data_IF_648261264827
#
_entry.id   IF_648261264827
#
_cell.length_a   1.000
_cell.length_b   1.000
_cell.length_c   1.000
_cell.angle_alpha   90.00
_cell.angle_beta   90.00
_cell.angle_gamma   90.00
#
_symmetry.space_group_name_H-M   'P 1'
#
loop_
_entity.id
_entity.type
_entity.pdbx_description
1 polymer ?
#
# COMPACT_ATOMS: atom_id res chain seq x y z
N UNK A 1 14.89 26.86 41.65
CA UNK A 1 13.37 27.39 41.06
C UNK A 1 12.43 26.92 40.35
N UNK A 2 11.24 27.03 41.18
CA UNK A 2 9.82 26.28 40.65
C UNK A 2 9.20 27.23 38.90
N UNK A 3 9.63 26.75 38.05
CA UNK A 3 8.71 27.10 36.51
C UNK A 3 8.55 26.47 35.52
N UNK A 4 6.87 25.44 36.18
CA UNK A 4 5.82 25.38 35.25
C UNK A 4 5.96 25.45 34.17
N UNK A 5 5.70 23.86 33.82
CA UNK A 5 4.50 23.48 33.60
C UNK A 5 3.54 23.56 32.49
N UNK A 6 3.93 23.31 31.53
CA UNK A 6 3.00 23.58 29.83
C UNK A 6 1.97 22.46 29.85
N UNK A 7 0.37 23.40 30.17
CA UNK A 7 -0.98 22.70 30.27
C UNK A 7 -1.11 22.03 29.26
N UNK A 8 -1.78 20.86 29.27
CA UNK A 8 -3.32 20.44 28.79
C UNK A 8 -3.14 20.25 27.13
N UNK A 9 -3.73 18.57 27.54
CA UNK A 9 -4.37 17.43 26.56
C UNK A 9 -5.50 19.05 26.93
N UNK A 10 -6.08 18.56 25.49
CA UNK A 10 -7.24 19.15 25.14
C UNK A 10 -7.63 18.32 23.79
N UNK A 11 -8.53 17.53 24.14
CA UNK A 11 -10.05 17.46 23.60
C UNK A 11 -9.94 17.46 21.69
N UNK A 12 -9.95 16.01 21.03
CA UNK A 12 -11.18 15.10 21.17
C UNK A 12 -12.44 15.88 20.77
N UNK A 13 -12.34 16.57 19.20
CA UNK A 13 -14.24 16.23 19.19
C UNK A 13 -14.48 16.75 17.03
N UNK A 14 -15.13 16.10 16.38
CA UNK A 14 -15.55 16.64 15.41
C UNK A 14 -15.00 16.36 14.09
N UNK A 15 -15.06 15.86 12.80
CA UNK A 15 -16.17 15.30 12.25
C UNK A 15 -16.31 14.47 11.20
N UNK A 16 -17.00 13.34 12.06
CA UNK A 16 -17.49 12.04 11.20
C UNK A 16 -19.13 13.04 9.93
N UNK A 17 -18.18 13.70 9.35
CA UNK A 17 -19.53 14.05 8.38
C UNK A 17 -20.11 12.44 7.50
N UNK A 18 -20.86 12.17 8.00
CA UNK A 18 -22.38 11.68 7.78
C UNK A 18 -21.85 10.45 6.57
N UNK A 19 -22.18 9.01 6.36
CA UNK A 19 -23.12 8.27 6.04
C UNK A 19 -24.53 8.81 6.10
N UNK A 20 -25.12 9.06 4.53
CA UNK A 20 -26.58 8.58 4.12
C UNK A 20 -27.38 9.36 3.64
N UNK A 21 -27.48 9.40 2.23
CA UNK A 21 -28.76 9.69 1.71
C UNK A 21 -28.66 9.24 0.18
N UNK A 22 -28.70 8.05 -0.61
CA UNK A 22 -29.53 7.19 -1.14
C UNK A 22 -29.23 8.17 -3.22
N UNK A 23 -29.20 7.39 -4.07
CA UNK A 23 -29.61 7.22 -5.14
C UNK A 23 -28.69 8.22 -6.18
N UNK A 24 -28.11 7.57 -7.23
CA UNK A 24 -28.52 6.85 -7.87
C UNK A 24 -27.57 6.72 -8.75
N UNK A 25 -28.14 5.01 -9.46
CA UNK A 25 -27.23 4.38 -10.43
C UNK A 25 -27.20 5.24 -11.66
N UNK A 26 -25.75 5.05 -12.66
CA UNK A 26 -26.05 4.98 -14.47
C UNK A 26 -25.40 3.86 -14.92
N UNK A 27 -25.90 3.15 -15.37
CA UNK A 27 -25.93 2.21 -16.49
C UNK A 27 -25.76 3.18 -18.21
N UNK A 28 -24.45 2.94 -19.10
CA UNK A 28 -24.12 2.83 -19.63
C UNK A 28 -23.08 2.31 -20.59
N UNK A 29 -22.88 1.40 -21.01
CA UNK A 29 -23.27 0.24 -22.12
C UNK A 29 -21.90 0.92 -23.08
N UNK A 30 -21.50 -0.12 -23.96
CA UNK A 30 -21.29 -0.33 -25.53
C UNK A 30 -20.14 0.80 -25.85
N UNK A 31 -18.50 -0.52 -26.22
CA UNK A 31 -17.73 -0.52 -27.15
C UNK A 31 -17.14 -1.85 -27.17
N UNK A 32 -17.89 -2.67 -27.73
CA UNK A 32 -16.86 -4.22 -28.30
C UNK A 32 -15.52 -3.30 -28.82
N UNK A 33 -14.92 -3.62 -28.80
CA UNK A 33 -13.69 -3.90 -29.58
C UNK A 33 -13.47 -5.10 -29.61
N UNK A 34 -13.69 -6.21 -30.39
CA UNK A 34 -13.01 -7.36 -31.23
C UNK A 34 -11.77 -6.77 -31.51
N UNK A 35 -10.68 -7.45 -31.58
CA UNK A 35 -9.67 -7.17 -32.47
C UNK A 35 -8.91 -8.37 -31.99
N UNK A 36 -8.88 -9.69 -32.32
CA UNK A 36 -8.33 -10.76 -32.71
C UNK A 36 -6.88 -9.89 -33.31
N UNK A 37 -5.75 -10.48 -32.90
CA UNK A 37 -4.36 -10.76 -33.62
C UNK A 37 -3.37 -11.32 -33.09
N UNK A 38 -3.44 -13.00 -32.97
CA UNK A 38 -1.80 -13.39 -33.07
C UNK A 38 -0.57 -13.51 -32.64
N UNK A 39 -0.51 -14.27 -31.81
CA UNK A 39 1.35 -15.17 -32.10
C UNK A 39 2.39 -14.54 -31.32
N UNK A 40 2.82 -14.94 -30.02
CA UNK A 40 3.75 -15.79 -29.71
C UNK A 40 4.52 -14.51 -28.90
N UNK A 41 5.00 -14.97 -27.72
CA UNK A 41 6.23 -15.31 -27.01
C UNK A 41 6.63 -13.83 -25.95
N UNK A 42 7.02 -13.99 -25.46
CA UNK A 42 8.12 -13.30 -24.44
C UNK A 42 7.14 -13.09 -22.87
N UNK A 43 7.43 -14.05 -21.82
CA UNK A 43 7.06 -13.64 -20.52
C UNK A 43 7.48 -12.08 -20.03
N UNK A 44 6.31 -11.28 -19.59
CA UNK A 44 6.55 -10.16 -18.63
C UNK A 44 4.96 -9.87 -18.45
N UNK A 45 5.27 -9.75 -16.68
CA UNK A 45 4.56 -9.10 -15.81
C UNK A 45 2.92 -9.11 -16.26
N UNK A 46 2.66 -9.94 -15.63
CA UNK A 46 1.02 -10.16 -15.63
C UNK A 46 0.55 -8.88 -14.33
N UNK A 47 0.29 -7.78 -14.85
CA UNK A 47 0.05 -6.94 -14.00
C UNK A 47 -1.55 -7.18 -13.60
N UNK A 48 -1.69 -8.36 -12.55
CA UNK A 48 -2.66 -8.65 -11.72
C UNK A 48 -3.00 -7.88 -10.92
N UNK A 49 -4.20 -7.39 -12.19
CA UNK A 49 -5.61 -6.48 -11.33
C UNK A 49 -6.26 -7.31 -10.03
N UNK A 50 -5.27 -7.35 -9.13
CA UNK A 50 -5.57 -8.31 -7.84
C UNK A 50 -7.32 -8.27 -7.92
N UNK A 51 -8.12 -8.97 -8.00
CA UNK A 51 -9.44 -9.66 -7.62
C UNK A 51 -9.65 -9.84 -6.34
N UNK A 52 -10.01 -8.76 -5.71
CA UNK A 52 -9.17 -8.32 -4.31
C UNK A 52 -10.49 -8.97 -3.67
N UNK A 53 -9.42 -10.52 -3.13
CA UNK A 53 -9.86 -11.62 -2.09
C UNK A 53 -8.93 -12.62 -1.37
N UNK A 54 -8.26 -13.24 -2.17
CA UNK A 54 -6.94 -13.80 -2.41
C UNK A 54 -5.82 -13.37 -1.32
N UNK A 55 -5.47 -14.21 -0.10
CA UNK A 55 -4.50 -13.47 0.90
C UNK A 55 -2.88 -13.17 0.30
N UNK A 56 -2.45 -14.25 -0.75
CA UNK A 56 -1.62 -14.56 -0.93
C UNK A 56 -1.02 -13.59 -2.22
N UNK A 57 -1.65 -13.20 -3.39
CA UNK A 57 -2.14 -12.07 -4.10
C UNK A 57 -2.03 -10.86 -3.22
N UNK A 58 -2.48 -10.75 -2.45
CA UNK A 58 -2.52 -9.20 -1.32
C UNK A 58 -0.52 -9.35 -0.40
N UNK A 59 -0.29 -10.66 -0.25
CA UNK A 59 0.97 -10.50 0.27
C UNK A 59 2.23 -10.10 -0.63
N UNK A 60 1.61 -10.84 -1.65
CA UNK A 60 3.03 -10.24 -3.09
C UNK A 60 3.31 -9.14 -3.21
N UNK A 61 1.55 -8.52 -3.76
CA UNK A 61 1.58 -7.25 -3.54
C UNK A 61 1.72 -6.50 -2.80
N UNK A 62 1.56 -6.64 -1.63
CA UNK A 62 2.45 -5.89 -0.13
C UNK A 62 4.34 -5.25 -0.03
N UNK A 63 4.53 -7.54 -0.34
CA UNK A 63 5.76 -7.55 -0.46
C UNK A 63 6.45 -6.39 -1.53
N UNK A 64 5.94 -6.88 -2.99
CA UNK A 64 6.79 -5.74 -4.19
C UNK A 64 6.38 -4.06 -3.91
N UNK A 65 5.35 -3.45 -2.72
CA UNK A 65 5.53 -2.42 -2.58
C UNK A 65 6.47 -2.04 -1.41
N UNK A 66 6.51 -3.09 -0.80
CA UNK A 66 7.99 -2.57 0.60
C UNK A 66 9.12 -2.86 -0.74
N UNK A 67 9.46 -3.55 -1.33
CA UNK A 67 10.82 -3.82 -2.32
C UNK A 67 10.78 -2.72 -2.62
N UNK A 68 9.78 -2.08 -3.27
CA UNK A 68 10.11 -0.81 -4.22
C UNK A 68 10.33 0.50 -3.04
N UNK A 69 9.34 0.54 -2.06
CA UNK A 69 10.39 1.59 -0.93
C UNK A 69 11.52 1.58 -0.28
N UNK A 70 11.64 0.43 -0.27
CA UNK A 70 13.22 0.05 -0.58
C UNK A 70 14.47 0.26 -0.89
N UNK A 71 13.96 -0.19 -2.05
CA UNK A 71 14.73 0.65 -3.23
C UNK A 71 14.54 1.69 -3.30
N UNK A 72 13.74 3.09 -3.50
CA UNK A 72 13.57 4.40 -2.87
C UNK A 72 14.60 4.92 -1.92
N UNK A 73 14.59 4.45 -1.20
CA UNK A 73 15.29 4.32 0.36
C UNK A 73 16.94 4.59 0.23
N UNK A 74 17.21 3.38 -0.68
CA UNK A 74 18.63 3.81 -1.18
C UNK A 74 18.93 4.48 -1.93
N UNK A 75 17.81 4.80 -3.42
CA UNK A 75 18.23 5.79 -4.03
C UNK A 75 18.16 6.94 -3.13
N UNK A 76 17.47 7.59 -2.66
CA UNK A 76 17.65 8.73 -1.54
C UNK A 76 18.78 8.97 -0.49
N UNK A 77 19.59 8.11 -0.45
CA UNK A 77 20.88 8.01 -0.38
C UNK A 77 21.60 8.14 -0.68
N UNK A 78 21.57 7.99 -2.40
CA UNK A 78 22.56 8.58 -3.56
C UNK A 78 22.19 9.41 -4.12
N UNK A 79 20.86 10.42 -3.16
CA UNK A 79 20.70 11.61 -3.55
C UNK A 79 20.02 11.83 -5.03
N UNK A 80 18.63 10.67 -5.41
CA UNK A 80 18.16 10.49 -6.74
C UNK A 80 17.00 11.65 -6.23
N UNK A 81 16.46 11.67 -7.58
CA UNK A 81 15.45 13.36 -7.34
C UNK A 81 14.20 12.56 -7.86
N UNK A 82 14.68 10.99 -8.41
CA UNK A 82 12.96 10.06 -9.07
C UNK A 82 12.48 9.82 -7.37
N UNK A 83 13.32 9.77 -6.06
CA UNK A 83 12.68 9.32 -4.84
C UNK A 83 11.21 10.49 -4.97
N UNK A 84 11.35 11.59 -4.92
CA UNK A 84 10.12 12.70 -4.26
C UNK A 84 8.90 12.27 -5.47
N UNK A 85 8.72 11.61 -6.67
CA UNK A 85 7.54 11.54 -7.74
C UNK A 85 7.27 9.95 -7.21
N UNK A 86 8.08 8.98 -6.94
CA UNK A 86 7.81 7.69 -6.94
C UNK A 86 7.36 7.47 -5.08
N UNK A 87 7.92 7.92 -4.17
CA UNK A 87 7.31 7.64 -3.06
C UNK A 87 5.99 7.51 -2.41
N UNK A 88 5.53 8.43 -3.10
CA UNK A 88 3.74 8.78 -2.60
C UNK A 88 3.26 7.70 -3.18
N UNK A 89 3.05 7.24 -4.04
CA UNK A 89 2.15 6.26 -5.14
C UNK A 89 2.33 5.38 -4.54
N UNK A 90 3.31 5.15 -4.58
CA UNK A 90 4.26 3.11 -3.65
C UNK A 90 3.93 3.20 -2.43
N UNK A 91 3.89 4.10 -1.34
CA UNK A 91 3.68 3.97 -0.33
C UNK A 91 1.87 4.32 0.07
N UNK A 92 1.17 4.94 -0.84
CA UNK A 92 -0.15 4.48 -0.79
C UNK A 92 -0.73 3.33 -1.51
N UNK A 93 0.13 2.39 -2.12
CA UNK A 93 -0.21 1.47 -2.59
C UNK A 93 -0.04 0.25 -1.44
N UNK A 94 1.17 0.50 -0.99
CA UNK A 94 1.18 -0.68 0.42
C UNK A 94 0.25 -0.14 1.17
N UNK A 95 0.23 1.09 1.81
CA UNK A 95 -1.21 1.29 2.55
C UNK A 95 -2.49 0.23 2.46
N UNK A 96 -3.11 1.04 1.03
CA UNK A 96 -4.15 0.39 0.53
C UNK A 96 -4.08 -1.51 0.61
N UNK A 97 -2.92 -2.10 0.25
CA UNK A 97 -2.82 -3.65 0.22
C UNK A 97 -2.58 -3.57 1.63
N UNK A 98 -1.90 -3.06 2.57
CA UNK A 98 -2.04 -3.55 4.11
C UNK A 98 -3.36 -3.22 4.38
N UNK A 99 -4.47 -2.35 4.37
CA UNK A 99 -5.82 -2.50 4.35
C UNK A 99 -6.80 -3.46 4.19
N UNK A 100 -6.45 -3.72 3.20
CA UNK A 100 -6.93 -5.22 2.30
C UNK A 100 -6.71 -6.14 3.41
N UNK A 101 -5.14 -7.06 3.34
CA UNK A 101 -4.67 -7.67 4.25
C UNK A 101 -5.32 -7.69 5.89
N UNK A 102 -5.66 -6.30 6.27
CA UNK A 102 -6.03 -6.60 7.99
C UNK A 102 -7.78 -6.79 7.56
N UNK A 103 -8.33 -6.34 6.44
CA UNK A 103 -10.03 -6.62 6.22
C UNK A 103 -9.91 -8.44 6.38
N UNK A 104 -8.99 -9.49 5.96
CA UNK A 104 -9.06 -10.85 5.37
C UNK A 104 -8.30 -11.31 6.76
N UNK A 105 -7.16 -10.56 7.55
CA UNK A 105 -6.82 -10.94 8.55
C UNK A 105 -7.17 -12.25 9.26
N UNK A 106 -8.38 -12.73 9.68
CA UNK A 106 -8.73 -13.73 9.87
C UNK A 106 -9.02 -15.02 9.19
N UNK A 107 -8.53 -14.63 7.89
CA UNK A 107 -8.19 -15.81 6.30
C UNK A 107 -6.53 -15.72 6.92
N UNK A 108 -6.01 -15.37 6.88
CA UNK A 108 -4.42 -15.85 7.00
C UNK A 108 -4.10 -16.86 7.48
N UNK A 109 -3.28 -17.69 6.94
CA UNK A 109 -2.60 -18.94 7.76
C UNK A 109 -1.50 -18.01 8.47
N UNK A 110 -1.05 -19.44 9.22
CA UNK A 110 0.12 -18.46 10.22
C UNK A 110 1.29 -18.49 9.45
N UNK A 111 1.00 -19.23 8.15
CA UNK A 111 2.57 -18.89 7.66
C UNK A 111 2.35 -17.45 6.63
N UNK A 112 1.53 -17.91 6.45
CA UNK A 112 0.95 -16.03 5.90
C UNK A 112 1.00 -14.16 6.73
N UNK A 113 0.71 -14.79 7.59
CA UNK A 113 0.67 -14.16 8.84
C UNK A 113 2.52 -13.50 9.25
N UNK A 114 3.39 -15.09 9.29
CA UNK A 114 4.32 -14.59 9.44
C UNK A 114 5.32 -13.96 8.25
N UNK A 115 5.20 -14.55 6.83
CA UNK A 115 5.63 -13.32 6.06
C UNK A 115 4.96 -12.08 6.36
N UNK A 116 3.83 -11.95 6.14
CA UNK A 116 3.53 -10.21 7.17
C UNK A 116 4.52 -9.90 7.52
N UNK A 117 4.33 -10.67 8.65
CA UNK A 117 5.13 -9.76 9.67
C UNK A 117 7.17 -9.89 9.19
N UNK A 118 7.27 -10.94 8.48
CA UNK A 118 8.94 -10.41 7.45
C UNK A 118 9.06 -9.36 6.81
N UNK A 119 7.91 -9.10 5.67
CA UNK A 119 7.39 -8.11 4.93
C UNK A 119 8.13 -6.82 5.93
N UNK A 120 7.26 -6.81 6.57
CA UNK A 120 7.08 -5.41 7.82
C UNK A 120 8.49 -4.90 8.41
N UNK A 121 8.85 -5.95 8.38
CA UNK A 121 10.25 -5.91 9.30
C UNK A 121 11.34 -5.58 8.47
N UNK A 122 11.41 -5.91 7.10
CA UNK A 122 12.35 -5.52 6.14
C UNK A 122 12.27 -4.25 6.06
N UNK A 123 10.86 -3.42 5.98
CA UNK A 123 10.63 -2.05 5.49
C UNK A 123 11.51 -1.36 6.74
N UNK A 124 11.68 -1.51 7.84
CA UNK A 124 11.48 -1.51 9.22
C UNK A 124 13.12 -1.34 9.26
N UNK A 125 14.47 -2.06 9.29
CA UNK A 125 15.17 -2.12 8.57
C UNK A 125 15.66 -1.57 7.75
N UNK A 126 15.13 -1.45 6.57
CA UNK A 126 15.54 -0.46 5.38
C UNK A 126 15.58 1.14 5.86
N UNK A 127 14.30 1.43 6.79
CA UNK A 127 14.30 2.89 7.32
C UNK A 127 15.27 2.61 8.22
N UNK A 128 15.88 2.09 9.22
CA UNK A 128 16.84 2.28 10.36
C UNK A 128 17.79 2.64 9.70
N UNK A 129 17.83 1.89 8.60
CA UNK A 129 19.58 2.13 7.77
C UNK A 129 19.34 3.33 7.19
N UNK A 130 18.28 3.99 7.18
CA UNK A 130 18.24 5.49 6.19
C UNK A 130 19.03 6.21 7.01
N UNK A 131 18.51 6.50 8.41
CA UNK A 131 18.40 7.31 9.60
C UNK A 131 19.54 7.00 10.50
N UNK A 132 20.50 6.23 10.45
CA UNK A 132 21.86 5.95 10.67
C UNK A 132 22.56 6.52 10.28
N UNK A 133 22.63 7.84 10.09
CA UNK A 133 23.56 8.55 9.80
C UNK A 133 25.31 9.10 10.52
#
# INVERSE_FOLDING_TARGET
>A
MKKIGLFAVALFALCLVSCNQKKEQKNADGAAVEMTDSTKGGGQAASTTADSKDPEALLESYSSCVDELVGLMNKMKAGDASVATQWTPVLQKALEVSSQLDMVKDKLTPEQMKKFSEITSKLTEASNSVTKK
#
